data_IF_767001228052
#
_entry.id   IF_767001228052
#
_cell.length_a   1.000
_cell.length_b   1.000
_cell.length_c   1.000
_cell.angle_alpha   90.00
_cell.angle_beta   90.00
_cell.angle_gamma   90.00
#
_symmetry.space_group_name_H-M   'P 1'
#
loop_
_entity.id
_entity.type
_entity.pdbx_description
1 polymer ?
#
# COMPACT_ATOMS: atom_id res chain seq x y z
N UNK A 1 -15.27 17.94 20.39
CA UNK A 1 -13.98 18.72 20.52
C UNK A 1 -13.55 18.38 21.94
N UNK A 2 -12.20 18.77 22.34
CA UNK A 2 -11.64 18.74 23.67
C UNK A 2 -11.49 20.34 24.40
N UNK A 3 -11.16 20.10 25.27
CA UNK A 3 -11.22 21.83 26.35
C UNK A 3 -10.74 23.23 25.33
N UNK A 4 -10.04 22.40 24.75
CA UNK A 4 -8.65 23.43 23.88
C UNK A 4 -9.36 23.63 22.23
N UNK A 5 -10.40 23.39 21.86
CA UNK A 5 -10.98 22.97 20.16
C UNK A 5 -10.54 22.37 19.76
N UNK A 6 -9.60 20.81 20.15
CA UNK A 6 -9.28 20.36 19.04
C UNK A 6 -10.46 19.22 18.33
N UNK A 7 -10.53 18.55 17.43
CA UNK A 7 -10.99 17.27 17.02
C UNK A 7 -10.47 16.23 17.91
N UNK A 8 -11.17 15.51 18.48
CA UNK A 8 -10.62 13.89 19.06
C UNK A 8 -11.27 13.06 18.50
N UNK A 9 -10.73 12.07 18.22
CA UNK A 9 -11.29 10.02 17.89
C UNK A 9 -12.47 10.01 18.97
N UNK A 10 -14.12 9.93 18.72
CA UNK A 10 -14.99 9.96 19.26
C UNK A 10 -14.78 8.04 19.46
N UNK A 11 -15.18 7.64 20.99
CA UNK A 11 -15.79 5.96 21.23
C UNK A 11 -16.18 5.24 20.44
N UNK A 12 -16.80 5.78 19.31
CA UNK A 12 -18.16 5.31 18.44
C UNK A 12 -17.12 4.66 16.95
N UNK A 13 -17.30 3.62 16.30
CA UNK A 13 -16.75 3.12 15.52
C UNK A 13 -17.95 3.04 14.61
N UNK A 14 -18.25 4.08 13.23
CA UNK A 14 -18.99 3.88 12.17
C UNK A 14 -18.67 2.37 11.38
N UNK A 15 -19.12 1.46 11.78
CA UNK A 15 -19.24 0.58 10.61
C UNK A 15 -20.32 0.05 10.14
N UNK A 16 -20.62 0.32 8.59
CA UNK A 16 -22.04 -0.08 7.70
C UNK A 16 -23.20 0.35 7.70
N UNK A 17 -23.75 0.57 7.03
CA UNK A 17 -25.36 1.42 6.80
C UNK A 17 -26.24 0.60 8.27
N UNK A 18 -25.77 0.17 9.10
CA UNK A 18 -27.14 -0.65 9.93
C UNK A 18 -26.89 -0.47 11.24
N UNK A 19 -25.99 0.97 11.54
CA UNK A 19 -26.50 1.58 13.24
C UNK A 19 -27.79 1.58 13.37
N UNK A 20 -28.72 0.86 14.44
CA UNK A 20 -29.85 1.00 14.81
C UNK A 20 -30.01 1.20 15.93
N UNK A 21 -28.23 1.16 16.77
CA UNK A 21 -28.07 1.22 18.16
C UNK A 21 -28.66 2.75 18.55
N UNK A 22 -29.64 2.96 19.54
CA UNK A 22 -30.11 4.54 20.18
C UNK A 22 -28.59 5.55 20.75
N UNK A 23 -28.42 4.75 20.88
CA UNK A 23 -27.62 5.46 21.84
C UNK A 23 -26.33 6.31 20.87
N UNK A 24 -26.06 5.46 19.72
CA UNK A 24 -25.14 5.75 18.70
C UNK A 24 -25.71 6.80 17.76
N UNK A 25 -27.31 7.02 18.09
CA UNK A 25 -28.06 8.14 16.98
C UNK A 25 -28.29 9.12 17.54
N UNK A 26 -28.21 8.90 19.28
CA UNK A 26 -28.27 9.79 19.86
C UNK A 26 -27.17 10.77 20.06
N UNK A 27 -26.11 10.18 19.94
CA UNK A 27 -24.82 10.91 19.89
C UNK A 27 -24.29 11.59 18.35
N UNK A 28 -24.84 10.99 17.38
CA UNK A 28 -24.33 11.66 16.50
C UNK A 28 -25.10 12.61 15.79
N UNK A 29 -26.83 12.86 16.68
CA UNK A 29 -27.87 13.95 16.63
C UNK A 29 -26.79 14.93 17.36
N UNK A 30 -26.28 14.87 18.18
CA UNK A 30 -25.73 15.78 19.46
C UNK A 30 -24.21 16.23 18.85
N UNK A 31 -23.93 15.10 18.55
CA UNK A 31 -22.60 15.86 17.86
C UNK A 31 -22.72 17.33 16.74
N UNK A 32 -21.41 18.27 17.25
CA UNK A 32 -21.74 19.32 16.51
C UNK A 32 -21.44 18.71 14.97
N UNK A 33 -22.42 19.12 13.86
CA UNK A 33 -22.12 18.72 12.72
C UNK A 33 -21.32 20.26 11.95
N UNK A 34 -20.09 19.27 10.97
CA UNK A 34 -19.36 20.57 10.05
C UNK A 34 -18.03 21.05 11.11
N UNK A 35 -17.11 20.28 11.91
CA UNK A 35 -16.37 20.39 12.83
C UNK A 35 -15.32 20.61 11.71
N UNK A 36 -14.77 22.08 11.92
CA UNK A 36 -13.52 21.96 10.87
C UNK A 36 -12.06 22.70 11.48
N UNK A 37 -11.29 22.42 11.50
CA UNK A 37 -9.62 22.73 12.36
C UNK A 37 -10.21 24.10 12.89
N UNK A 38 -9.76 24.72 13.81
CA UNK A 38 -9.47 25.85 13.83
C UNK A 38 -8.42 26.72 12.70
N UNK A 39 -9.13 27.92 12.33
CA UNK A 39 -7.93 29.03 11.19
C UNK A 39 -6.32 28.41 11.04
N UNK A 40 -5.78 28.40 12.54
CA UNK A 40 -4.22 28.69 13.06
C UNK A 40 -4.35 26.74 12.64
N UNK A 41 -4.73 25.69 12.53
CA UNK A 41 -4.63 24.41 11.92
C UNK A 41 -4.89 24.46 10.18
N UNK A 42 -6.02 25.18 9.93
CA UNK A 42 -6.25 24.70 8.94
C UNK A 42 -5.23 25.41 7.67
N UNK A 43 -4.34 26.94 8.17
CA UNK A 43 -3.33 27.12 7.83
C UNK A 43 -2.50 26.72 7.81
N UNK A 44 -1.99 25.75 8.85
CA UNK A 44 -0.57 24.79 8.56
C UNK A 44 -0.95 23.80 8.26
N UNK A 45 -2.10 23.58 8.35
CA UNK A 45 -2.35 21.91 7.16
C UNK A 45 -2.01 22.37 5.79
N UNK A 46 -2.56 23.81 5.75
CA UNK A 46 -2.72 24.32 3.98
C UNK A 46 -0.99 24.44 3.76
N UNK A 47 -0.55 25.11 4.83
CA UNK A 47 1.37 25.52 4.36
C UNK A 47 1.75 23.92 4.20
N UNK A 48 1.75 23.06 4.78
CA UNK A 48 2.28 21.34 5.12
C UNK A 48 1.58 21.37 3.65
N UNK A 49 0.57 21.49 2.94
CA UNK A 49 0.17 20.47 1.35
C UNK A 49 0.96 21.38 0.27
N UNK A 50 1.26 23.09 0.60
CA UNK A 50 1.44 23.68 -0.35
C UNK A 50 3.31 23.05 -0.48
N UNK A 51 4.08 23.31 0.62
CA UNK A 51 5.13 22.13 0.56
C UNK A 51 5.20 21.07 0.02
N UNK A 52 4.09 20.35 0.38
CA UNK A 52 3.79 18.40 -0.75
C UNK A 52 3.11 19.17 -1.85
N UNK A 53 2.76 20.19 -2.36
CA UNK A 53 2.25 20.51 -3.80
C UNK A 53 3.58 21.04 -4.72
N UNK A 54 4.23 19.92 -4.51
CA UNK A 54 4.71 20.15 -5.63
C UNK A 54 3.79 20.16 -6.79
N UNK A 55 4.02 20.60 -7.98
CA UNK A 55 3.00 20.20 -8.92
C UNK A 55 2.74 18.83 -9.29
N UNK A 56 1.59 18.47 -8.99
CA UNK A 56 1.00 17.09 -9.71
C UNK A 56 1.18 16.83 -10.91
N UNK A 57 2.37 16.98 -11.67
CA UNK A 57 2.36 16.59 -12.53
C UNK A 57 2.11 15.46 -13.31
N UNK A 58 1.16 15.53 -14.41
CA UNK A 58 0.84 13.61 -15.01
C UNK A 58 1.60 13.22 -14.70
N UNK A 59 1.25 11.86 -13.93
CA UNK A 59 2.12 11.10 -14.23
C UNK A 59 2.35 10.00 -15.93
N UNK A 60 2.48 10.47 -17.04
CA UNK A 60 3.00 10.27 -18.35
C UNK A 60 3.87 9.78 -18.79
N UNK A 61 4.26 9.07 -19.98
CA UNK A 61 5.28 8.92 -20.46
C UNK A 61 5.84 7.09 -20.20
N UNK A 62 7.34 6.44 -20.25
CA UNK A 62 7.68 5.93 -19.24
C UNK A 62 7.81 5.92 -18.30
N UNK A 63 7.59 4.92 -17.60
CA UNK A 63 8.05 4.53 -15.93
C UNK A 63 7.99 3.22 -15.88
N UNK A 64 9.21 3.30 -14.84
CA UNK A 64 9.76 2.04 -14.40
C UNK A 64 9.37 1.66 -12.94
N UNK A 65 8.77 0.14 -12.67
CA UNK A 65 8.16 -0.28 -11.11
C UNK A 65 9.45 -1.23 -11.11
N UNK A 66 9.51 -1.29 -9.50
CA UNK A 66 10.61 -2.33 -9.01
C UNK A 66 8.99 -3.67 -8.07
N UNK A 67 9.18 -4.73 -8.32
CA UNK A 67 8.32 -5.58 -7.94
C UNK A 67 9.43 -6.46 -7.42
N UNK A 68 9.38 -6.41 -5.95
CA UNK A 68 10.03 -7.55 -5.45
C UNK A 68 9.40 -8.88 -4.73
N UNK A 69 9.53 -9.68 -4.64
CA UNK A 69 9.44 -11.21 -4.77
C UNK A 69 9.68 -11.69 -3.30
N UNK A 70 8.90 -11.68 -2.20
CA UNK A 70 9.72 -11.96 -1.34
C UNK A 70 8.79 -13.74 -0.25
N UNK A 71 9.39 -14.45 -0.20
CA UNK A 71 8.63 -16.17 0.34
C UNK A 71 9.53 -16.06 1.59
N UNK A 72 8.92 -17.13 2.35
CA UNK A 72 9.64 -17.94 3.87
C UNK A 72 9.70 -18.58 3.89
N UNK A 73 10.94 -19.63 4.96
CA UNK A 73 11.37 -20.45 5.11
C UNK A 73 10.32 -21.25 5.21
N UNK A 74 9.04 -20.93 5.96
CA UNK A 74 7.42 -21.69 6.04
C UNK A 74 6.35 -21.39 4.65
N UNK A 75 6.34 -20.78 4.16
CA UNK A 75 5.82 -20.30 2.96
C UNK A 75 6.85 -20.24 1.69
N UNK A 76 5.97 -20.10 0.70
CA UNK A 76 6.81 -20.30 -0.90
C UNK A 76 5.64 -20.00 -1.54
N UNK A 77 6.37 -19.88 -2.81
CA UNK A 77 5.35 -19.11 -3.99
C UNK A 77 5.27 -21.04 -4.85
N UNK A 78 3.91 -20.67 -5.19
CA UNK A 78 3.20 -22.05 -5.73
C UNK A 78 3.47 -21.51 -7.42
N UNK A 79 3.52 -20.04 -7.95
CA UNK A 79 3.96 -19.90 -9.24
C UNK A 79 5.25 -19.04 -9.66
N UNK A 80 5.55 -19.36 -10.78
CA UNK A 80 6.63 -18.78 -11.36
C UNK A 80 7.11 -17.75 -11.33
N UNK A 81 8.61 -16.56 -11.06
CA UNK A 81 8.74 -15.66 -11.54
C UNK A 81 8.31 -15.18 -12.56
N UNK A 82 8.10 -15.90 -13.68
CA UNK A 82 7.85 -15.49 -15.29
C UNK A 82 6.26 -15.35 -15.30
N UNK A 83 5.69 -16.41 -14.71
CA UNK A 83 4.27 -15.85 -15.02
C UNK A 83 3.66 -14.66 -13.88
N UNK A 84 4.48 -13.86 -12.78
CA UNK A 84 4.80 -12.44 -12.42
C UNK A 84 4.68 -11.45 -13.66
N UNK A 85 5.58 -12.36 -14.46
CA UNK A 85 6.47 -10.73 -15.43
C UNK A 85 5.65 -11.23 -16.35
N UNK A 86 4.36 -12.62 -16.79
CA UNK A 86 3.21 -11.54 -17.36
C UNK A 86 1.90 -11.11 -17.00
N UNK A 87 1.92 -11.35 -15.69
CA UNK A 87 0.83 -10.66 -15.13
C UNK A 87 0.91 -8.84 -14.95
N UNK A 88 2.29 -8.59 -14.65
CA UNK A 88 2.67 -7.48 -14.82
C UNK A 88 2.74 -6.55 -16.28
N UNK A 89 3.35 -7.35 -16.99
CA UNK A 89 4.13 -6.76 -18.63
C UNK A 89 3.45 -6.91 -19.54
N UNK A 90 2.75 -8.25 -19.64
CA UNK A 90 2.31 -9.01 -20.84
C UNK A 90 1.19 -7.84 -21.77
N UNK A 91 0.47 -7.65 -22.57
CA UNK A 91 -0.09 -7.49 -23.47
C UNK A 91 -1.26 -7.82 -23.71
N UNK A 92 -2.23 -7.70 -23.12
CA UNK A 92 -3.50 -8.65 -23.14
C UNK A 92 -3.45 -9.78 -22.76
N UNK A 93 -3.62 -9.27 -21.39
CA UNK A 93 -3.19 -10.76 -20.52
C UNK A 93 -4.35 -11.38 -20.49
N UNK A 94 -4.92 -12.12 -20.45
CA UNK A 94 -6.19 -13.18 -20.21
C UNK A 94 -6.07 -14.46 -19.53
N UNK A 95 -4.89 -15.06 -19.14
CA UNK A 95 -5.13 -15.54 -18.06
C UNK A 95 -5.70 -16.29 -17.15
N UNK A 96 -6.34 -16.86 -16.18
CA UNK A 96 -7.13 -17.71 -15.08
C UNK A 96 -8.31 -16.29 -14.94
N UNK A 97 -8.97 -15.59 -16.61
CA UNK A 97 -10.10 -15.01 -16.44
C UNK A 97 -9.90 -13.75 -15.72
N UNK A 98 -8.35 -12.85 -15.91
CA UNK A 98 -8.21 -12.03 -15.83
C UNK A 98 -8.44 -10.96 -17.51
N UNK A 99 -8.65 -9.54 -17.66
CA UNK A 99 -9.23 -8.92 -18.23
C UNK A 99 -8.23 -8.26 -18.68
N UNK A 100 -6.94 -8.36 -18.26
CA UNK A 100 -5.74 -7.51 -18.69
C UNK A 100 -4.58 -7.64 -17.37
N UNK A 101 -3.25 -7.18 -18.15
CA UNK A 101 -2.19 -7.64 -17.04
C UNK A 101 -2.18 -5.84 -16.27
N UNK A 102 -1.19 -5.67 -15.56
CA UNK A 102 -1.28 -4.66 -14.63
C UNK A 102 -0.39 -3.25 -15.72
N UNK A 103 0.77 -3.20 -16.60
CA UNK A 103 0.62 -2.57 -18.13
C UNK A 103 -0.47 -2.36 -18.33
N UNK A 104 -1.35 -3.23 -19.02
CA UNK A 104 -2.74 -2.77 -20.12
C UNK A 104 -3.94 -1.92 -19.05
N UNK A 105 -3.96 -2.47 -17.57
CA UNK A 105 -4.94 -1.13 -16.66
C UNK A 105 -4.49 0.18 -16.85
N UNK A 106 -2.99 0.07 -16.59
CA UNK A 106 -2.32 1.30 -16.11
C UNK A 106 -2.34 2.26 -17.44
N UNK A 107 -2.21 1.50 -18.92
CA UNK A 107 -2.25 1.98 -19.72
C UNK A 107 -3.76 2.37 -20.49
N UNK A 108 -4.47 1.69 -20.24
CA UNK A 108 -5.90 1.94 -20.48
C UNK A 108 -6.37 3.36 -19.47
N UNK A 109 -5.96 3.38 -18.33
CA UNK A 109 -6.56 4.05 -17.03
C UNK A 109 -5.99 5.63 -17.47
N UNK A 110 -4.55 5.46 -18.28
CA UNK A 110 -4.32 6.56 -18.20
C UNK A 110 -4.23 7.47 -19.97
N UNK A 111 -5.69 6.47 -20.50
CA UNK A 111 -6.04 7.34 -22.09
C UNK A 111 -4.59 6.57 -22.67
N UNK A 112 -3.58 6.09 -22.58
CA UNK A 112 -2.43 5.86 -23.28
C UNK A 112 -1.25 6.39 -22.71
N UNK A 113 -1.66 7.19 -22.08
CA UNK A 113 -0.38 8.10 -21.88
C UNK A 113 0.60 7.46 -20.67
N UNK A 114 0.61 6.65 -20.01
CA UNK A 114 1.61 5.91 -19.24
C UNK A 114 1.98 4.99 -19.85
N UNK A 115 3.19 4.52 -19.83
CA UNK A 115 3.62 2.83 -20.14
C UNK A 115 4.92 2.52 -18.77
N UNK A 116 3.76 1.87 -18.52
CA UNK A 116 4.46 1.49 -16.73
C UNK A 116 5.05 -0.27 -17.45
N UNK A 117 6.19 -0.03 -17.18
CA UNK A 117 7.46 -1.06 -17.25
C UNK A 117 7.76 -1.95 -15.85
N UNK A 118 7.67 -2.93 -15.53
CA UNK A 118 7.64 -3.86 -13.90
C UNK A 118 8.89 -4.54 -14.07
N UNK A 119 9.74 -4.05 -13.89
CA UNK A 119 10.96 -5.37 -13.19
C UNK A 119 10.72 -6.15 -11.82
N UNK A 120 10.53 -7.23 -12.53
CA UNK A 120 10.18 -8.81 -11.08
C UNK A 120 11.13 -8.81 -10.57
N UNK A 121 11.91 -9.29 -9.69
CA UNK A 121 12.78 -9.34 -8.73
C UNK A 121 12.53 -10.49 -8.26
N UNK A 122 13.23 -11.71 -7.60
CA UNK A 122 13.28 -12.29 -6.87
C UNK A 122 12.95 -13.81 -7.41
N UNK A 123 12.28 -15.11 -6.45
CA UNK A 123 11.66 -14.74 -4.92
C UNK A 123 13.20 -14.79 -4.36
N UNK A 124 12.68 -14.45 -3.54
CA UNK A 124 13.93 -14.09 -1.90
C UNK A 124 13.47 -15.04 -0.83
N UNK A 125 14.29 -15.21 -0.02
CA UNK A 125 13.92 -16.14 1.06
C UNK A 125 14.03 -15.58 1.93
N UNK A 126 13.12 -14.48 2.92
CA UNK A 126 13.13 -13.77 4.13
C UNK A 126 14.04 -14.35 5.00
N UNK A 127 14.55 -13.74 6.17
CA UNK A 127 15.33 -14.56 7.21
C UNK A 127 14.62 -15.30 7.89
N UNK A 128 13.36 -15.18 8.21
CA UNK A 128 12.35 -15.84 9.39
C UNK A 128 10.92 -16.12 8.82
N UNK A 129 10.07 -16.84 9.60
CA UNK A 129 9.18 -17.64 9.01
C UNK A 129 8.14 -16.37 9.02
N UNK A 130 6.68 -16.60 8.23
CA UNK A 130 5.84 -15.20 8.08
C UNK A 130 5.80 -14.98 9.00
N UNK A 131 5.16 -15.64 10.06
CA UNK A 131 4.80 -15.47 11.63
C UNK A 131 5.78 -14.58 12.48
N UNK A 132 6.59 -14.46 12.09
CA UNK A 132 7.49 -13.25 12.67
C UNK A 132 7.30 -11.47 12.37
N UNK A 133 7.00 -11.72 10.78
CA UNK A 133 6.90 -10.23 10.25
C UNK A 133 5.23 -9.99 10.34
N UNK A 134 4.18 -10.82 10.58
CA UNK A 134 2.95 -10.46 10.32
C UNK A 134 2.24 -10.64 11.33
N UNK A 135 2.83 -11.66 12.50
CA UNK A 135 1.90 -12.22 13.69
C UNK A 135 1.40 -10.57 14.67
N UNK A 136 0.24 -10.69 14.82
CA UNK A 136 -0.35 -9.30 15.51
C UNK A 136 0.25 -9.02 16.59
N UNK A 137 0.41 -7.39 16.55
CA UNK A 137 1.35 -7.05 17.87
C UNK A 137 0.20 -7.22 19.41
N UNK A 138 0.66 -7.92 20.55
CA UNK A 138 -0.35 -7.86 21.84
C UNK A 138 -0.43 -6.70 22.21
N UNK A 139 -0.15 -5.65 22.05
CA UNK A 139 -0.62 -4.07 22.16
C UNK A 139 -1.66 -3.73 21.63
N UNK A 140 -2.48 -4.55 20.11
CA UNK A 140 -3.44 -4.22 19.23
C UNK A 140 -2.59 -3.44 18.10
N UNK A 141 -3.33 -3.29 17.31
CA UNK A 141 -3.28 -2.32 16.15
C UNK A 141 -2.04 -2.90 14.83
N UNK A 142 -1.98 -4.13 14.50
CA UNK A 142 -1.44 -4.01 13.63
C UNK A 142 -0.36 -5.33 13.48
N UNK A 143 0.51 -5.70 12.56
CA UNK A 143 1.30 -6.31 12.38
C UNK A 143 2.89 -6.34 13.66
N UNK A 144 3.37 -7.22 13.87
CA UNK A 144 4.70 -6.75 14.76
C UNK A 144 5.96 -6.21 13.94
N UNK A 145 6.54 -7.02 13.14
CA UNK A 145 7.76 -6.48 11.93
C UNK A 145 7.42 -6.46 10.65
N UNK A 146 6.57 -5.60 10.19
CA UNK A 146 6.18 -5.70 8.88
C UNK A 146 7.31 -5.32 7.87
N UNK A 147 7.70 -3.95 8.50
CA UNK A 147 8.74 -3.14 8.34
C UNK A 147 10.33 -4.15 7.88
N UNK A 148 10.22 -5.16 8.71
CA UNK A 148 11.65 -5.98 8.36
C UNK A 148 11.81 -6.24 7.55
N UNK A 149 10.30 -6.92 6.95
CA UNK A 149 10.56 -7.19 5.51
C UNK A 149 10.84 -6.61 4.32
N UNK A 150 10.36 -5.81 4.39
CA UNK A 150 10.58 -4.36 3.65
C UNK A 150 11.79 -4.04 3.70
N UNK A 151 12.40 -4.00 4.71
CA UNK A 151 13.93 -3.87 4.63
C UNK A 151 14.94 -4.11 4.19
N UNK A 152 14.51 -6.11 4.49
CA UNK A 152 15.27 -6.97 4.14
C UNK A 152 15.02 -7.50 2.59
N UNK A 153 13.86 -6.80 2.21
CA UNK A 153 13.87 -6.86 0.46
C UNK A 153 14.63 -5.88 -0.03
N UNK A 154 14.63 -4.61 0.38
CA UNK A 154 15.46 -3.50 0.39
C UNK A 154 16.82 -4.14 0.06
N UNK A 155 17.55 -4.34 0.97
CA UNK A 155 18.41 -5.21 0.58
C UNK A 155 19.10 -6.05 0.06
N UNK A 156 18.41 -7.45 0.00
CA UNK A 156 18.35 -7.99 -1.33
C UNK A 156 18.24 -7.43 -2.84
N UNK A 157 17.64 -6.42 -2.87
CA UNK A 157 17.44 -5.79 -4.45
C UNK A 157 18.53 -4.96 -4.77
N UNK A 158 19.46 -4.35 -3.43
CA UNK A 158 20.65 -3.19 -3.50
C UNK A 158 21.70 -4.02 -4.48
N UNK A 159 21.65 -5.56 -4.47
CA UNK A 159 22.62 -6.26 -4.95
C UNK A 159 21.95 -6.31 -6.60
N UNK A 160 21.04 -6.23 -6.95
CA UNK A 160 20.42 -7.03 -7.94
C UNK A 160 20.23 -5.58 -8.97
N UNK A 161 19.40 -4.29 -8.51
CA UNK A 161 19.48 -3.80 -9.39
C UNK A 161 19.79 -2.04 -9.16
N UNK A 162 19.32 -1.35 -10.35
CA UNK A 162 20.03 -0.22 -10.27
C UNK A 162 18.64 0.85 -9.47
N UNK A 163 18.51 1.45 -8.56
CA UNK A 163 17.46 1.92 -7.93
C UNK A 163 17.49 3.29 -8.74
N UNK A 164 18.30 4.05 -9.31
CA UNK A 164 17.99 5.13 -10.04
C UNK A 164 17.19 5.50 -11.48
N UNK A 165 17.29 3.63 -11.56
CA UNK A 165 16.13 3.38 -12.59
C UNK A 165 14.37 3.76 -12.28
N UNK A 166 14.40 3.87 -10.82
CA UNK A 166 12.98 4.36 -10.28
C UNK A 166 12.99 5.09 -9.64
N UNK A 167 13.39 6.25 -10.45
CA UNK A 167 13.35 7.61 -9.55
C UNK A 167 13.34 8.16 -10.89
N UNK A 168 11.83 8.52 -11.27
CA UNK A 168 12.19 8.87 -13.06
C UNK A 168 12.04 10.50 -12.63
N UNK A 169 11.44 11.11 -11.76
CA UNK A 169 11.96 12.79 -11.74
C UNK A 169 12.93 13.14 -10.90
N UNK A 170 14.16 12.70 -11.00
CA UNK A 170 15.19 12.74 -10.45
C UNK A 170 15.08 13.44 -8.86
N UNK A 171 14.41 13.11 -7.92
CA UNK A 171 14.11 13.45 -6.63
C UNK A 171 15.18 13.07 -5.59
N UNK A 172 15.71 11.46 -5.62
CA UNK A 172 16.48 10.89 -5.46
C UNK A 172 15.62 10.07 -4.15
N UNK A 173 14.40 9.99 -4.63
CA UNK A 173 13.70 8.89 -4.15
C UNK A 173 12.89 7.70 -5.24
N UNK A 174 12.91 6.77 -4.91
CA UNK A 174 12.08 5.32 -5.44
C UNK A 174 10.85 6.09 -5.53
N UNK A 175 9.91 5.96 -7.04
CA UNK A 175 8.66 6.48 -7.57
C UNK A 175 7.44 5.22 -7.05
N UNK A 176 8.20 4.02 -7.11
CA UNK A 176 7.46 2.91 -7.29
C UNK A 176 8.04 1.78 -7.24
N UNK A 177 7.41 0.96 -5.54
CA UNK A 177 8.32 0.16 -5.12
C UNK A 177 7.07 -1.04 -4.51
N UNK A 178 6.92 -2.27 -5.01
CA UNK A 178 6.17 -3.58 -4.23
C UNK A 178 6.93 -4.63 -3.92
N UNK A 179 6.10 -4.69 -2.96
CA UNK A 179 6.95 -6.18 -2.72
C UNK A 179 5.73 -7.38 -2.31
N UNK A 180 5.69 -8.31 -3.17
CA UNK A 180 4.50 -9.55 -3.11
C UNK A 180 5.26 -10.64 -2.26
N UNK A 181 4.46 -11.04 -1.43
CA UNK A 181 5.19 -12.08 -0.25
C UNK A 181 4.24 -13.53 -0.72
N UNK A 182 4.87 -14.77 -0.34
CA UNK A 182 3.78 -15.83 -0.64
C UNK A 182 3.05 -15.98 0.34
N UNK A 183 2.37 -16.58 -0.04
CA UNK A 183 0.82 -16.94 0.97
C UNK A 183 -0.24 -15.92 0.87
N UNK A 184 -1.16 -16.08 1.83
CA UNK A 184 -2.25 -15.72 1.88
C UNK A 184 -2.34 -14.59 2.95
N UNK A 185 -2.63 -12.94 2.71
CA UNK A 185 -2.63 -11.88 3.51
C UNK A 185 -3.77 -12.41 4.78
N UNK A 186 -3.76 -11.30 6.13
CA UNK A 186 -4.83 -11.50 6.91
C UNK A 186 -6.09 -11.03 6.65
N UNK A 187 -6.07 -10.42 5.44
CA UNK A 187 -7.20 -9.48 4.83
C UNK A 187 -8.02 -10.20 4.01
N UNK A 188 -7.10 -11.02 3.39
CA UNK A 188 -8.18 -12.76 2.60
C UNK A 188 -8.68 -13.21 3.56
N UNK A 189 -8.70 -13.22 5.07
CA UNK A 189 -9.20 -14.24 6.04
C UNK A 189 -8.06 -15.60 6.90
N UNK A 190 -6.72 -14.56 6.14
CA UNK A 190 -5.91 -16.31 6.74
C UNK A 190 -5.52 -15.89 8.18
N UNK A 191 -4.63 -16.88 8.85
CA UNK A 191 -4.55 -16.70 10.58
C UNK A 191 -3.66 -15.29 10.62
N UNK A 192 -4.41 -14.86 12.15
CA UNK A 192 -3.25 -13.57 12.56
C UNK A 192 -1.74 -13.62 12.80
N UNK A 193 -1.62 -15.00 12.46
CA UNK A 193 0.12 -14.88 12.29
C UNK A 193 0.66 -14.47 10.89
N UNK A 194 -0.20 -13.96 9.98
CA UNK A 194 -0.18 -13.53 8.48
C UNK A 194 0.30 -12.27 8.55
N UNK A 195 0.57 -11.64 7.45
CA UNK A 195 0.94 -9.98 7.01
C UNK A 195 -0.63 -9.56 6.86
N UNK A 196 -0.65 -8.72 7.26
CA UNK A 196 -2.01 -7.59 7.02
C UNK A 196 -1.27 -6.69 5.92
N UNK A 197 -2.30 -7.16 4.94
CA UNK A 197 -1.43 -6.26 3.36
C UNK A 197 -2.42 -5.00 3.20
#
# INVERSE_FOLDING_TARGET
EDNKGNVVPSKYRLVHKSIENPDIKDFLYSTKKGLVPSLEKQKNNTLKRQTSRQSIEPVVGQRNALIILMQFSDKKFTIKKEEFDLLFNSIHYNDDGAIGSVYDYYKEMSYGQLDLQSDIIGPFTARNDMAYYGRNSSLGGGDKNPFALFEEALEYAKSKVDFSKYDSDRDGYIDNIHIIFAGYGEESGASPNTIWS
#
